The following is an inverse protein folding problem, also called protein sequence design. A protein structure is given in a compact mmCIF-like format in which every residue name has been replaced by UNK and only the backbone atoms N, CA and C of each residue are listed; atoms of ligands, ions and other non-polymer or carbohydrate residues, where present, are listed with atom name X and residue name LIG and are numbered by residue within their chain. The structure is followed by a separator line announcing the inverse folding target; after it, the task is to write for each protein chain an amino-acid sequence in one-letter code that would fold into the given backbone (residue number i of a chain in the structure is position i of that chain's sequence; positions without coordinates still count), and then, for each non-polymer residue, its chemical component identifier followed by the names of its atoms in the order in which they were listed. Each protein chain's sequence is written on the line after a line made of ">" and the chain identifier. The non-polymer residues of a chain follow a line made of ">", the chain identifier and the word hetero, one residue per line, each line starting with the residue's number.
data_IF_825271719539
#
_entry.id   IF_825271719539
#
_cell.length_a   1.000
_cell.length_b   1.000
_cell.length_c   1.000
_cell.angle_alpha   90.00
_cell.angle_beta   90.00
_cell.angle_gamma   90.00
#
_symmetry.space_group_name_H-M   'P 1'
#
loop_
_entity.id
_entity.type
_entity.pdbx_description
1 polymer ?
#
# COMPACT_ATOMS: atom_id res chain seq x y z
N UNK A 1 42.92 -55.68 26.96
CA UNK A 1 43.17 -54.64 25.19
C UNK A 1 41.66 -54.68 24.93
N UNK A 2 40.64 -54.96 24.96
CA UNK A 2 39.42 -55.03 24.35
C UNK A 2 38.70 -53.31 25.20
N UNK A 3 39.06 -53.34 26.79
CA UNK A 3 38.16 -52.08 26.86
C UNK A 3 39.10 -50.52 26.47
N UNK A 4 40.54 -50.65 26.21
CA UNK A 4 40.92 -49.82 25.97
C UNK A 4 40.35 -49.39 24.03
N UNK A 5 39.62 -50.38 23.24
CA UNK A 5 39.21 -49.45 22.16
C UNK A 5 38.00 -49.26 21.89
N UNK A 6 36.93 -49.56 22.85
CA UNK A 6 35.50 -49.14 23.51
C UNK A 6 35.66 -47.61 23.80
N UNK A 7 36.80 -47.54 24.51
CA UNK A 7 36.67 -46.26 25.46
C UNK A 7 37.51 -44.81 23.93
N UNK A 8 38.24 -45.72 23.15
CA UNK A 8 38.27 -44.83 21.84
C UNK A 8 37.52 -44.82 20.93
N UNK A 9 36.31 -45.10 20.75
CA UNK A 9 35.89 -45.51 19.89
C UNK A 9 34.38 -44.66 20.32
N UNK A 10 33.79 -44.72 21.82
CA UNK A 10 32.99 -43.29 21.74
C UNK A 10 33.60 -41.92 22.14
N UNK A 11 35.00 -42.36 22.45
CA UNK A 11 35.83 -40.99 22.54
C UNK A 11 35.43 -40.06 21.14
N UNK A 12 35.78 -41.31 20.14
CA UNK A 12 35.81 -40.98 18.77
C UNK A 12 34.03 -40.05 18.09
N UNK A 13 33.31 -40.72 18.62
CA UNK A 13 31.56 -40.28 18.41
C UNK A 13 31.40 -39.43 18.84
N UNK A 14 32.05 -38.63 20.00
CA UNK A 14 31.85 -37.93 20.69
C UNK A 14 32.43 -36.47 20.09
N UNK A 15 33.67 -36.69 19.64
CA UNK A 15 34.74 -35.55 19.27
C UNK A 15 33.58 -35.37 17.62
N UNK A 16 33.11 -36.53 16.86
CA UNK A 16 33.21 -36.39 15.66
C UNK A 16 31.63 -35.40 15.70
N UNK A 17 30.83 -35.87 16.66
CA UNK A 17 29.36 -35.35 16.49
C UNK A 17 29.43 -33.90 17.10
N UNK A 18 30.40 -33.54 17.98
CA UNK A 18 30.59 -32.58 18.37
C UNK A 18 31.37 -31.43 17.06
N UNK A 19 31.90 -31.81 16.37
CA UNK A 19 32.81 -31.53 15.27
C UNK A 19 31.81 -31.21 13.91
N UNK A 20 30.67 -31.85 13.91
CA UNK A 20 29.27 -31.99 13.10
C UNK A 20 28.44 -30.90 13.43
N UNK A 21 28.28 -30.53 14.82
CA UNK A 21 27.66 -29.51 15.29
C UNK A 21 28.04 -28.26 15.05
N UNK A 22 29.35 -27.84 15.36
CA UNK A 22 30.14 -27.26 15.18
C UNK A 22 30.59 -26.69 13.55
N UNK A 23 30.23 -27.49 12.50
CA UNK A 23 30.40 -27.73 11.36
C UNK A 23 29.47 -27.33 10.70
N UNK A 24 28.44 -27.02 11.13
CA UNK A 24 26.47 -27.01 11.12
C UNK A 24 26.46 -25.77 11.56
N UNK A 25 26.63 -25.58 12.70
CA UNK A 25 26.76 -23.81 13.14
C UNK A 25 27.59 -22.73 12.12
N UNK A 26 29.08 -23.27 12.13
CA UNK A 26 29.72 -22.39 11.31
C UNK A 26 28.93 -22.90 9.67
N UNK A 27 28.45 -23.55 8.83
CA UNK A 27 28.18 -23.30 7.63
C UNK A 27 26.37 -22.61 7.52
N UNK A 28 26.03 -22.05 9.25
CA UNK A 28 24.85 -21.41 9.13
C UNK A 28 25.69 -20.42 9.85
N UNK A 29 26.32 -19.87 10.47
CA UNK A 29 27.13 -18.34 10.54
C UNK A 29 27.05 -18.00 8.76
N UNK A 30 26.39 -17.03 8.13
CA UNK A 30 26.53 -16.54 7.30
C UNK A 30 27.47 -15.71 7.21
N UNK A 31 28.57 -15.46 6.51
CA UNK A 31 29.61 -14.23 6.34
C UNK A 31 28.38 -13.03 5.70
N UNK A 32 28.69 -11.90 6.36
CA UNK A 32 27.51 -10.92 6.47
C UNK A 32 27.28 -10.24 5.33
N UNK A 33 26.45 -11.22 4.55
CA UNK A 33 25.94 -10.95 3.62
C UNK A 33 25.15 -9.07 3.72
N UNK A 34 26.31 -8.01 3.45
CA UNK A 34 25.29 -7.19 3.44
C UNK A 34 24.80 -7.13 2.00
N UNK A 35 23.25 -7.43 2.78
CA UNK A 35 22.41 -7.56 1.79
C UNK A 35 21.76 -6.07 1.27
N UNK A 36 21.81 -5.72 0.26
CA UNK A 36 21.43 -4.99 -0.54
C UNK A 36 19.99 -4.78 -0.71
N UNK A 37 19.26 -3.73 0.30
CA UNK A 37 17.81 -3.42 0.62
C UNK A 37 17.13 -3.47 -1.12
N UNK A 38 16.36 -3.91 -1.27
CA UNK A 38 15.51 -4.36 -2.46
C UNK A 38 14.68 -3.11 -2.53
N UNK A 39 14.73 -2.19 -3.24
CA UNK A 39 13.95 -1.40 -3.29
C UNK A 39 12.76 -1.80 -4.57
N UNK A 40 11.20 -1.39 -4.39
CA UNK A 40 10.40 -1.65 -4.98
C UNK A 40 9.16 -0.74 -5.09
N UNK A 41 8.46 -0.83 -6.28
CA UNK A 41 7.36 -0.09 -6.15
C UNK A 41 6.41 -0.29 -5.52
N UNK A 42 5.42 0.60 -5.09
CA UNK A 42 3.88 0.59 -4.31
C UNK A 42 3.25 1.25 -4.85
N UNK A 43 2.34 1.06 -4.75
CA UNK A 43 0.73 2.51 -4.96
C UNK A 43 -0.23 2.60 -4.07
N UNK A 44 -1.25 3.55 -4.18
CA UNK A 44 -2.28 3.78 -3.49
C UNK A 44 -3.33 2.23 -4.33
N UNK A 45 -4.51 2.13 -3.47
CA UNK A 45 -5.39 1.14 -4.14
C UNK A 45 -6.95 1.39 -3.58
N UNK A 46 -7.86 0.76 -4.41
CA UNK A 46 -9.08 0.78 -3.80
C UNK A 46 -9.74 -0.36 -3.32
N UNK A 47 -10.77 -0.53 -2.39
CA UNK A 47 -11.59 -1.54 -1.97
C UNK A 47 -12.27 -2.37 -3.36
N UNK A 48 -12.09 -3.52 -3.26
CA UNK A 48 -12.75 -4.22 -4.84
C UNK A 48 -14.36 -3.98 -4.74
N UNK A 49 -15.05 -3.63 -3.82
CA UNK A 49 -16.45 -3.29 -3.44
C UNK A 49 -17.33 -1.94 -4.17
N UNK A 50 -16.07 -1.22 -4.39
CA UNK A 50 -15.90 0.24 -5.42
C UNK A 50 -15.80 -0.12 -6.70
N UNK A 51 -15.19 -1.31 -6.97
CA UNK A 51 -14.92 -1.32 -8.83
C UNK A 51 -15.90 -1.69 -9.10
N UNK A 52 -16.32 -0.88 -10.17
CA UNK A 52 -17.77 -1.13 -11.27
C UNK A 52 -17.73 -2.78 -10.88
N UNK A 53 -19.04 -3.72 -11.52
CA UNK A 53 -18.48 -5.02 -11.80
C UNK A 53 -18.24 -4.99 -13.38
N UNK A 54 -18.21 -6.27 -13.71
CA UNK A 54 -17.90 -6.35 -15.67
C UNK A 54 -19.56 -6.08 -15.97
N UNK A 55 -19.52 -5.19 -16.88
CA UNK A 55 -21.15 -4.69 -17.62
C UNK A 55 -21.11 -4.75 -19.03
N UNK A 56 -21.96 -4.88 -19.77
CA UNK A 56 -22.06 -4.51 -21.22
C UNK A 56 -22.46 -3.00 -21.57
N UNK A 57 -23.20 -2.20 -20.22
CA UNK A 57 -23.43 -0.91 -20.73
C UNK A 57 -21.97 -0.04 -20.39
N UNK A 58 -21.73 0.52 -21.62
CA UNK A 58 -20.30 1.47 -21.88
C UNK A 58 -21.06 2.96 -21.63
N UNK A 59 -22.30 3.28 -22.87
CA UNK A 59 -22.14 5.15 -23.45
C UNK A 59 -23.27 4.94 -22.54
N UNK A 60 -24.56 4.14 -22.42
CA UNK A 60 -26.35 4.61 -22.33
C UNK A 60 -26.24 4.96 -20.87
N UNK A 61 -25.16 4.75 -20.23
CA UNK A 61 -25.35 5.66 -18.58
C UNK A 61 -24.32 6.82 -18.55
N UNK A 62 -24.09 7.12 -19.76
CA UNK A 62 -22.75 8.55 -19.62
C UNK A 62 -23.81 9.76 -19.83
N UNK A 63 -23.86 10.92 -19.25
CA UNK A 63 -24.20 11.74 -20.24
C UNK A 63 -23.93 12.68 -19.91
N UNK A 64 -22.49 13.09 -19.24
CA UNK A 64 -21.62 14.51 -19.13
C UNK A 64 -20.27 13.95 -19.55
N UNK A 65 -19.65 15.09 -20.68
CA UNK A 65 -18.21 14.85 -20.63
C UNK A 65 -17.06 14.59 -19.87
N UNK A 66 -17.45 15.91 -18.51
CA UNK A 66 -16.45 16.00 -17.85
C UNK A 66 -16.91 15.64 -16.23
N UNK A 67 -16.94 14.57 -15.24
CA UNK A 67 -17.31 15.01 -14.00
C UNK A 67 -17.06 16.52 -13.01
N UNK A 68 -17.64 16.65 -12.52
CA UNK A 68 -18.05 17.79 -11.48
C UNK A 68 -16.28 17.94 -11.00
N UNK A 69 -16.28 17.28 -10.08
CA UNK A 69 -15.22 18.01 -8.96
C UNK A 69 -13.81 17.75 -9.92
N UNK A 70 -13.38 19.08 -9.82
CA UNK A 70 -12.27 19.63 -10.93
C UNK A 70 -10.86 19.42 -9.50
N UNK A 71 -9.41 18.86 -9.49
CA UNK A 71 -8.35 18.79 -8.68
C UNK A 71 -8.10 20.11 -8.14
N UNK A 72 -8.25 20.68 -7.27
CA UNK A 72 -7.84 22.08 -6.85
C UNK A 72 -8.52 22.96 -7.17
N UNK A 73 -9.38 23.06 -7.59
CA UNK A 73 -10.75 24.10 -7.18
C UNK A 73 -11.48 23.60 -6.64
N UNK A 74 -11.81 24.07 -4.95
CA UNK A 74 -12.27 23.90 -3.78
C UNK A 74 -14.07 24.19 -3.87
N UNK A 75 -14.18 24.63 -5.25
CA UNK A 75 -16.30 25.09 -5.37
C UNK A 75 -16.32 24.53 -5.80
N UNK A 76 -15.87 22.81 -6.55
CA UNK A 76 -16.33 22.44 -6.97
C UNK A 76 -16.79 21.01 -6.09
N UNK A 77 -16.31 20.97 -4.86
CA UNK A 77 -16.27 19.61 -4.23
C UNK A 77 -17.11 19.87 -3.41
N UNK A 78 -18.27 19.39 -4.11
CA UNK A 78 -19.38 19.85 -3.69
C UNK A 78 -20.33 18.81 -3.40
N UNK A 79 -20.37 17.48 -3.27
CA UNK A 79 -20.83 16.00 -2.73
C UNK A 79 -20.76 16.37 -1.02
N UNK A 80 -22.00 16.17 -0.59
CA UNK A 80 -21.86 15.29 0.80
C UNK A 80 -22.19 14.09 1.42
N UNK A 81 -22.37 13.19 0.32
CA UNK A 81 -22.56 12.22 0.27
C UNK A 81 -21.84 11.25 -0.68
N UNK A 82 -21.17 9.70 -0.20
CA UNK A 82 -20.45 9.06 -1.23
C UNK A 82 -21.29 8.24 -2.90
N UNK A 83 -22.22 8.43 -2.37
CA UNK A 83 -23.24 7.72 -3.62
C UNK A 83 -23.33 8.48 -4.66
N UNK A 84 -23.90 9.84 -4.24
CA UNK A 84 -23.57 10.86 -5.37
C UNK A 84 -22.15 11.08 -5.81
N UNK A 85 -21.23 11.45 -5.09
CA UNK A 85 -20.18 11.82 -5.86
C UNK A 85 -19.61 10.93 -6.87
N UNK A 86 -20.08 9.05 -6.67
CA UNK A 86 -19.92 8.11 -7.39
C UNK A 86 -20.37 7.81 -8.68
N UNK A 87 -21.63 8.67 -8.45
CA UNK A 87 -22.65 8.47 -9.23
C UNK A 87 -22.60 9.36 -10.09
N UNK A 88 -21.62 10.75 -10.04
CA UNK A 88 -21.11 11.54 -10.88
C UNK A 88 -20.40 11.11 -11.98
N UNK A 89 -19.05 10.15 -11.46
CA UNK A 89 -18.44 9.33 -11.87
C UNK A 89 -19.09 8.56 -13.06
N UNK A 90 -19.62 7.54 -12.90
CA UNK A 90 -20.13 7.21 -13.33
C UNK A 90 -21.19 7.37 -14.79
N UNK A 91 -21.42 8.44 -14.64
CA UNK A 91 -22.36 9.25 -15.68
C UNK A 91 -21.78 10.11 -16.55
N UNK A 92 -20.44 10.89 -16.35
CA UNK A 92 -19.01 10.97 -16.78
C UNK A 92 -18.31 10.13 -17.98
N UNK A 93 -18.14 10.92 -19.08
CA UNK A 93 -17.18 10.05 -20.52
C UNK A 93 -15.35 10.18 -19.51
N UNK A 94 -15.10 11.25 -19.03
CA UNK A 94 -13.91 11.59 -18.23
C UNK A 94 -13.76 12.69 -17.04
N UNK A 95 -12.55 12.18 -16.37
CA UNK A 95 -12.90 12.84 -15.29
C UNK A 95 -11.23 13.41 -15.13
N UNK A 96 -11.16 15.00 -14.76
CA UNK A 96 -9.73 15.74 -14.55
C UNK A 96 -9.09 15.26 -13.16
N UNK A 97 -7.71 14.47 -13.63
CA UNK A 97 -6.71 14.01 -12.67
C UNK A 97 -5.75 14.96 -12.79
N UNK A 98 -4.34 15.19 -11.51
CA UNK A 98 -3.52 15.48 -12.19
C UNK A 98 -2.42 14.95 -10.74
N UNK A 99 -1.36 15.48 -10.47
CA UNK A 99 -0.03 15.88 -10.04
C UNK A 99 -1.04 16.73 -8.52
N UNK A 100 -0.99 16.32 -7.56
CA UNK A 100 -1.20 17.37 -6.01
C UNK A 100 -0.24 17.20 -5.40
N UNK A 101 -0.19 16.78 -3.88
CA UNK A 101 0.62 16.52 -3.27
C UNK A 101 1.66 15.47 -3.67
N UNK A 102 1.28 14.11 -5.03
CA UNK A 102 2.18 13.62 -5.44
C UNK A 102 1.71 13.06 -6.52
N UNK A 103 2.00 12.60 -7.25
CA UNK A 103 1.86 12.02 -8.51
C UNK A 103 0.78 10.71 -8.34
N UNK A 104 0.93 9.90 -7.32
CA UNK A 104 -0.32 8.74 -6.97
C UNK A 104 -1.20 9.52 -6.29
N UNK A 105 -2.42 9.52 -6.10
CA UNK A 105 -3.53 9.62 -5.45
C UNK A 105 -4.88 9.01 -5.52
N UNK A 106 -5.48 8.87 -4.78
CA UNK A 106 -6.82 8.06 -4.13
C UNK A 106 -7.50 8.07 -5.34
N UNK A 107 -7.91 9.66 -5.72
CA UNK A 107 -8.89 9.84 -6.97
C UNK A 107 -8.23 8.95 -8.03
N UNK A 108 -7.64 9.14 -8.81
CA UNK A 108 -6.95 8.22 -10.16
C UNK A 108 -7.84 6.92 -9.67
N UNK A 109 -7.74 6.24 -8.85
CA UNK A 109 -8.32 4.94 -8.95
C UNK A 109 -10.27 4.97 -8.27
N UNK A 110 -10.31 6.42 -7.87
CA UNK A 110 -12.16 6.40 -7.48
C UNK A 110 -12.53 6.45 -9.29
N UNK A 111 -11.82 7.38 -9.69
CA UNK A 111 -12.54 7.60 -11.51
C UNK A 111 -12.21 6.32 -12.08
N UNK A 112 -11.16 5.24 -12.04
CA UNK A 112 -11.14 4.08 -13.07
C UNK A 112 -12.22 3.41 -11.96
N UNK A 113 -12.49 3.23 -10.78
CA UNK A 113 -13.54 2.34 -10.38
C UNK A 113 -14.71 2.35 -10.38
N UNK A 114 -15.16 3.47 -11.02
CA UNK A 114 -16.27 4.05 -11.48
C UNK A 114 -16.56 3.77 -12.89
N UNK A 115 -15.29 3.44 -13.96
CA UNK A 115 -15.70 3.47 -14.85
C UNK A 115 -16.23 4.71 -15.72
N UNK A 116 -15.09 5.76 -15.19
CA UNK A 116 -14.92 6.90 -16.05
C UNK A 116 -13.74 7.02 -16.22
N UNK A 117 -12.96 7.47 -17.25
CA UNK A 117 -11.89 7.64 -17.98
C UNK A 117 -10.86 8.95 -17.20
N UNK A 118 -9.79 8.93 -16.73
CA UNK A 118 -8.74 9.79 -16.17
C UNK A 118 -8.88 10.30 -17.27
N UNK A 119 -9.14 11.80 -17.76
CA UNK A 119 -7.95 12.81 -18.27
C UNK A 119 -6.84 13.45 -17.34
N UNK A 120 -5.43 12.72 -17.47
CA UNK A 120 -4.52 12.89 -16.13
C UNK A 120 -3.87 14.14 -17.20
N UNK A 121 -3.53 14.84 -16.71
CA UNK A 121 -2.65 16.56 -16.46
C UNK A 121 -1.21 15.70 -16.37
N UNK A 122 -0.27 15.86 -17.17
CA UNK A 122 1.06 15.78 -17.16
C UNK A 122 1.56 14.21 -16.87
N UNK A 123 0.54 13.36 -17.66
CA UNK A 123 0.92 11.86 -17.59
C UNK A 123 2.11 11.45 -17.75
N UNK A 124 2.87 12.12 -19.02
CA UNK A 124 4.18 11.76 -19.45
C UNK A 124 4.79 12.38 -18.73
N UNK A 125 4.86 13.33 -17.93
CA UNK A 125 6.08 13.56 -16.35
C UNK A 125 6.02 12.70 -15.47
N UNK A 126 5.53 11.44 -15.61
CA UNK A 126 4.99 10.34 -14.45
C UNK A 126 6.94 10.13 -14.23
N UNK A 127 7.38 10.46 -13.18
CA UNK A 127 8.67 9.47 -13.11
C UNK A 127 8.69 7.76 -13.22
N UNK A 128 10.14 7.30 -13.81
CA UNK A 128 9.75 5.75 -13.98
C UNK A 128 9.36 5.61 -12.43
N UNK A 129 8.61 4.21 -12.49
CA UNK A 129 8.68 3.29 -11.40
C UNK A 129 7.86 4.30 -10.13
N UNK A 130 7.25 5.51 -10.76
CA UNK A 130 5.86 5.72 -9.85
C UNK A 130 4.74 5.24 -10.60
N UNK A 131 3.63 5.14 -9.80
CA UNK A 131 2.59 4.36 -10.23
C UNK A 131 2.76 3.19 -11.04
N UNK A 132 3.48 2.43 -11.08
CA UNK A 132 3.78 1.08 -11.80
C UNK A 132 2.81 0.33 -12.00
N UNK A 133 1.79 0.37 -11.03
CA UNK A 133 0.73 -0.41 -11.37
C UNK A 133 -0.74 -0.26 -12.10
N UNK A 134 -0.62 1.48 -12.25
CA UNK A 134 -1.43 2.42 -13.34
C UNK A 134 -1.40 2.24 -14.42
N UNK A 135 -2.72 2.02 -15.16
CA UNK A 135 -2.54 1.94 -16.23
C UNK A 135 -2.11 2.83 -17.33
N UNK A 136 -0.94 3.61 -16.96
CA UNK A 136 -1.01 4.39 -18.01
C UNK A 136 -1.10 4.71 -19.51
N UNK A 137 -0.56 3.71 -19.84
CA UNK A 137 -0.87 3.36 -21.51
C UNK A 137 -2.62 3.55 -22.00
N UNK A 138 -2.77 2.80 -21.40
CA UNK A 138 -4.35 2.82 -21.38
C UNK A 138 -5.31 3.87 -21.32
N UNK A 139 -4.67 5.19 -20.33
CA UNK A 139 -5.71 6.05 -20.10
C UNK A 139 -4.93 7.40 -20.89
N UNK A 140 -3.78 7.59 -22.03
CA UNK A 140 -3.08 7.91 -22.80
C UNK A 140 -3.52 7.77 -23.85
N UNK A 141 -3.99 6.30 -24.56
CA UNK A 141 -4.91 6.16 -25.56
C UNK A 141 -6.59 6.74 -25.53
N UNK A 142 -6.81 7.08 -24.07
CA UNK A 142 -8.04 7.04 -24.38
C UNK A 142 -8.72 8.69 -24.24
N UNK A 143 -7.02 9.74 -24.00
CA UNK A 143 -7.33 10.96 -23.81
C UNK A 143 -7.01 11.27 -25.50
N UNK A 144 -6.47 10.52 -26.52
CA UNK A 144 -6.22 10.66 -27.61
C UNK A 144 -7.37 10.52 -28.96
N UNK A 145 -8.77 9.78 -28.09
CA UNK A 145 -9.47 9.15 -28.98
C UNK A 145 -10.21 10.73 -29.93
N UNK A 146 -10.43 10.61 -30.90
CA UNK A 146 -11.01 11.72 -31.78
C UNK A 146 -12.19 12.46 -30.71
N UNK A 147 -12.33 13.66 -31.43
CA UNK A 147 -13.00 14.26 -30.25
C UNK A 147 -13.25 15.04 -29.08
N UNK A 148 -11.86 14.26 -28.04
CA UNK A 148 -11.77 14.56 -26.98
C UNK A 148 -10.68 15.74 -26.95
N UNK A 149 -10.73 16.75 -26.33
CA UNK A 149 -9.78 17.88 -25.99
C UNK A 149 -8.34 17.56 -25.97
N UNK A 150 -7.56 18.52 -26.23
CA UNK A 150 -6.12 17.91 -26.09
C UNK A 150 -5.63 18.64 -24.56
N UNK A 151 -4.85 17.67 -24.09
CA UNK A 151 -4.34 18.41 -22.90
C UNK A 151 -3.36 19.80 -23.11
N UNK A 152 -3.53 20.43 -24.03
CA UNK A 152 -2.63 21.64 -24.27
C UNK A 152 -4.00 22.77 -24.22
N UNK A 153 -5.43 22.06 -24.64
CA UNK A 153 -6.85 22.53 -24.54
C UNK A 153 -6.96 23.47 -23.22
N UNK A 154 -6.88 22.39 -22.37
CA UNK A 154 -7.31 22.09 -21.48
C UNK A 154 -6.66 22.57 -20.55
N UNK A 155 -5.20 22.76 -20.44
CA UNK A 155 -4.23 23.93 -19.80
C UNK A 155 -4.59 24.99 -19.68
N UNK A 156 -4.48 25.73 -21.12
CA UNK A 156 -4.47 27.20 -21.34
C UNK A 156 -6.26 26.94 -20.77
N UNK A 157 -7.37 26.07 -20.51
CA UNK A 157 -8.47 26.68 -19.96
C UNK A 157 -8.12 26.91 -18.99
N UNK A 158 -7.65 25.92 -18.00
CA UNK A 158 -7.09 26.17 -16.52
C UNK A 158 -6.64 27.23 -16.34
N UNK A 159 -5.99 27.88 -16.72
CA UNK A 159 -5.25 29.08 -16.50
C UNK A 159 -5.74 30.30 -16.80
N UNK A 160 -7.17 30.10 -17.25
CA UNK A 160 -8.20 31.67 -17.57
C UNK A 160 -8.43 32.08 -16.64
N UNK A 161 -8.96 33.56 -16.28
CA UNK A 161 -9.44 34.60 -15.45
C UNK A 161 -11.28 33.50 -15.65
N UNK A 162 -11.69 33.03 -16.16
CA UNK A 162 -13.25 32.32 -16.06
C UNK A 162 -13.25 31.15 -15.17
N UNK A 163 -13.62 30.77 -14.62
CA UNK A 163 -13.91 29.55 -13.90
C UNK A 163 -14.08 28.45 -14.20
N UNK A 164 -13.04 27.01 -14.78
CA UNK A 164 -13.07 25.98 -15.11
C UNK A 164 -14.41 25.57 -14.43
N UNK A 165 -15.22 24.93 -15.26
CA UNK A 165 -16.00 24.32 -15.01
C UNK A 165 -16.51 22.87 -15.92
N UNK A 166 -16.75 21.89 -15.63
CA UNK A 166 -17.15 20.70 -16.15
C UNK A 166 -17.65 21.35 -17.43
N UNK A 167 -18.55 21.89 -17.91
CA UNK A 167 -19.04 22.68 -19.04
C UNK A 167 -17.49 23.30 -19.83
N UNK A 168 -16.56 23.32 -19.25
CA UNK A 168 -15.37 24.16 -20.48
C UNK A 168 -14.57 22.73 -20.83
N UNK A 169 -15.27 21.51 -20.61
CA UNK A 169 -14.70 20.07 -21.37
C UNK A 169 -15.20 19.79 -22.22
N UNK A 170 -15.68 19.53 -23.35
CA UNK A 170 -16.83 19.22 -24.17
C UNK A 170 -15.83 18.23 -25.40
N UNK A 171 -16.39 17.10 -25.24
CA UNK A 171 -16.44 15.54 -26.20
C UNK A 171 -16.91 16.31 -27.41
N UNK A 172 -16.28 16.53 -28.67
CA UNK A 172 -16.89 16.51 -29.94
C UNK A 172 -17.50 15.00 -30.40
N UNK A 173 -19.20 15.07 -29.96
CA UNK A 173 -19.60 13.96 -30.44
C UNK A 173 -19.95 13.19 -31.94
N UNK A 174 -19.34 14.45 -32.44
CA UNK A 174 -19.16 14.41 -34.03
C UNK A 174 -18.41 13.70 -34.69
N UNK A 175 -17.51 13.39 -33.88
CA UNK A 175 -16.07 12.43 -34.26
C UNK A 175 -15.49 12.00 -33.36
N UNK A 176 -16.34 11.78 -32.25
CA UNK A 176 -15.89 11.01 -30.78
C UNK A 176 -16.17 9.52 -31.58
N UNK A 177 -15.18 8.80 -31.34
CA UNK A 177 -15.05 7.35 -31.20
C UNK A 177 -16.06 6.47 -30.02
N UNK A 178 -17.26 6.49 -29.77
CA UNK A 178 -17.85 5.30 -28.84
C UNK A 178 -17.03 4.03 -28.61
N UNK A 179 -17.19 3.84 -30.26
CA UNK A 179 -16.53 1.60 -29.59
C UNK A 179 -15.18 2.08 -28.81
N UNK A 180 -13.89 2.51 -29.56
CA UNK A 180 -13.26 2.78 -29.02
C UNK A 180 -12.71 2.89 -27.38
N UNK A 181 -13.56 4.06 -27.31
CA UNK A 181 -13.98 4.39 -25.76
C UNK A 181 -14.18 3.53 -24.95
N UNK A 182 -15.41 2.85 -25.70
CA UNK A 182 -15.88 1.43 -24.60
C UNK A 182 -14.98 0.46 -24.71
N UNK A 183 -14.28 -0.16 -25.57
CA UNK A 183 -13.38 -1.04 -25.12
C UNK A 183 -11.98 -0.32 -24.20
N UNK A 184 -11.49 0.61 -24.44
CA UNK A 184 -10.41 1.33 -23.37
C UNK A 184 -10.98 1.71 -22.17
N UNK A 185 -12.34 1.82 -21.70
CA UNK A 185 -13.01 1.78 -20.51
C UNK A 185 -13.30 0.17 -19.87
N UNK A 186 -13.60 -0.55 -20.78
CA UNK A 186 -13.39 -1.80 -19.91
C UNK A 186 -12.07 -2.53 -19.61
N UNK A 187 -11.48 -2.03 -20.27
CA UNK A 187 -9.88 -2.61 -20.40
C UNK A 187 -9.61 -1.81 -19.02
N UNK A 188 -9.51 -0.75 -19.44
CA UNK A 188 -9.59 -0.08 -17.22
C UNK A 188 -10.12 -0.70 -16.34
N UNK A 189 -11.11 -1.00 -16.33
CA UNK A 189 -11.82 -1.34 -15.70
C UNK A 189 -11.73 -3.14 -15.19
N UNK A 190 -11.17 -3.94 -16.12
CA UNK A 190 -10.74 -4.99 -15.97
C UNK A 190 -9.52 -4.69 -15.22
N UNK A 191 -8.11 -4.07 -15.65
CA UNK A 191 -7.12 -3.63 -15.13
C UNK A 191 -7.13 -3.28 -13.38
N UNK A 192 -8.41 -2.32 -13.21
CA UNK A 192 -8.71 -2.15 -11.61
C UNK A 192 -8.99 -3.13 -10.81
N UNK A 193 -9.68 -4.38 -11.11
CA UNK A 193 -10.13 -4.97 -10.41
C UNK A 193 -9.09 -5.80 -10.41
N UNK A 194 -8.28 -6.02 -11.32
CA UNK A 194 -7.04 -7.29 -10.85
C UNK A 194 -5.94 -6.52 -10.64
N UNK A 195 -5.84 -5.61 -10.39
CA UNK A 195 -4.39 -4.69 -10.16
C UNK A 195 -4.04 -3.88 -9.13
N UNK A 196 -5.74 -3.35 -8.88
CA UNK A 196 -5.82 -1.68 -8.35
C UNK A 196 -6.46 -2.25 -6.75
N UNK A 197 -6.28 -3.31 -6.77
CA UNK A 197 -7.51 -3.32 -5.09
C UNK A 197 -6.79 -3.60 -4.23
N UNK A 198 -7.90 -3.28 -2.90
CA UNK A 198 -6.27 -3.70 -1.68
C UNK A 198 -6.31 -5.03 -1.91
N UNK A 199 -6.60 -6.19 -2.43
CA UNK A 199 -6.52 -7.19 -2.35
C UNK A 199 -5.18 -7.82 -2.74
N UNK A 200 -5.48 -7.56 -4.28
CA UNK A 200 -4.02 -6.85 -5.10
C UNK A 200 -2.85 -6.51 -4.29
N UNK A 201 -2.93 -5.59 -3.72
CA UNK A 201 -1.54 -4.28 -2.88
C UNK A 201 -1.01 -5.28 -2.03
N UNK A 202 -2.10 -6.22 -1.18
CA UNK A 202 -2.07 -7.12 0.12
C UNK A 202 -1.34 -8.57 -0.88
N UNK A 203 -1.99 -8.66 -1.56
CA UNK A 203 -1.07 -10.02 -2.61
C UNK A 203 0.16 -9.83 -2.37
N UNK A 204 0.18 -8.69 -3.50
CA UNK A 204 1.87 -8.27 -3.76
C UNK A 204 2.53 -8.58 -2.95
N UNK A 205 2.22 -7.60 -1.75
CA UNK A 205 3.17 -7.73 -0.54
C UNK A 205 3.97 -8.81 -0.05
N UNK A 206 2.48 -9.78 0.18
CA UNK A 206 2.85 -10.89 0.74
C UNK A 206 3.44 -12.25 -0.42
N UNK A 207 3.40 -12.02 -1.54
CA UNK A 207 4.49 -12.52 -2.34
C UNK A 207 5.83 -11.95 -2.51
N UNK A 208 6.31 -10.35 -2.17
CA UNK A 208 7.49 -10.13 -1.63
C UNK A 208 8.00 -10.64 -0.65
N UNK A 209 7.23 -10.81 0.29
CA UNK A 209 8.06 -11.90 1.95
C UNK A 209 8.07 -13.02 1.41
N UNK A 210 7.43 -13.34 0.81
CA UNK A 210 7.97 -15.54 -0.05
C UNK A 210 8.98 -15.13 -0.66
N UNK A 211 9.13 -14.16 -1.77
CA UNK A 211 10.52 -14.00 -2.46
C UNK A 211 11.54 -13.72 -2.00
N UNK A 212 11.71 -13.36 -0.49
CA UNK A 212 12.66 -12.78 0.41
C UNK A 212 12.85 -13.70 1.25
N UNK A 213 12.03 -14.84 1.66
CA UNK A 213 12.07 -15.99 2.28
C UNK A 213 12.15 -17.03 1.73
N UNK A 214 12.72 -17.54 0.85
CA UNK A 214 12.20 -18.38 -0.03
C UNK A 214 12.21 -20.18 1.22
N UNK A 215 13.15 -20.19 1.86
CA UNK A 215 13.89 -21.32 2.69
C UNK A 215 12.33 -21.43 3.19
N UNK A 216 11.32 -20.93 4.16
CA UNK A 216 10.07 -21.51 4.73
C UNK A 216 9.21 -21.13 3.20
N UNK A 217 8.42 -22.16 2.99
CA UNK A 217 7.02 -22.29 2.52
C UNK A 217 5.91 -22.00 3.48
N UNK A 218 5.68 -21.14 3.86
CA UNK A 218 4.83 -20.84 4.43
C UNK A 218 3.59 -20.28 3.56
N UNK A 219 2.92 -21.13 3.64
CA UNK A 219 1.56 -20.79 2.86
C UNK A 219 0.84 -19.28 2.96
N UNK A 220 0.98 -18.83 4.38
CA UNK A 220 0.44 -17.79 5.19
C UNK A 220 1.08 -17.16 6.17
N UNK A 221 2.18 -16.22 5.96
CA UNK A 221 3.33 -15.62 6.23
C UNK A 221 2.56 -14.74 7.48
N UNK A 222 3.01 -14.99 8.94
CA UNK A 222 2.66 -13.76 9.87
C UNK A 222 3.44 -12.76 9.79
N UNK A 223 2.54 -11.80 10.17
CA UNK A 223 2.98 -10.51 9.73
C UNK A 223 2.38 -9.24 11.16
N UNK A 224 3.92 -9.21 11.27
CA UNK A 224 3.92 -7.72 12.56
C UNK A 224 3.39 -6.43 11.54
N UNK A 225 2.37 -5.43 11.41
CA UNK A 225 2.08 -3.88 10.46
C UNK A 225 2.84 -3.27 11.95
N UNK A 226 3.10 -2.53 11.82
CA UNK A 226 3.85 -1.55 12.50
C UNK A 226 3.33 -0.09 11.55
N UNK A 227 2.34 0.44 12.34
CA UNK A 227 1.59 1.61 11.25
C UNK A 227 1.32 2.48 11.97
N UNK A 228 1.13 4.35 12.16
CA UNK A 228 0.18 5.01 12.24
C UNK A 228 -1.46 4.96 12.88
N UNK A 229 -2.10 4.81 13.79
CA UNK A 229 -3.43 4.68 13.76
C UNK A 229 -4.13 5.41 12.93
N UNK A 230 -3.78 6.78 12.59
CA UNK A 230 -4.32 7.97 12.69
C UNK A 230 -4.37 7.48 10.42
N UNK A 231 -5.43 8.93 10.32
CA UNK A 231 -5.86 8.65 9.05
C UNK A 231 -4.45 8.46 7.94
N UNK A 232 -4.04 8.00 7.12
CA UNK A 232 -3.06 7.96 6.18
C UNK A 232 -3.57 6.72 5.60
N UNK A 233 -3.99 7.37 4.07
CA UNK A 233 -4.37 6.49 3.11
C UNK A 233 -3.60 4.89 2.68
N UNK A 234 -2.29 5.48 2.45
CA UNK A 234 -1.22 4.46 1.90
C UNK A 234 -1.20 3.13 2.54
N UNK A 235 -0.79 3.32 3.83
CA UNK A 235 -0.81 2.41 5.12
C UNK A 235 -2.04 1.40 5.60
N UNK A 236 -3.36 2.65 4.97
CA UNK A 236 -4.81 2.32 5.49
C UNK A 236 -5.07 1.07 4.32
N UNK A 237 -5.02 1.54 3.10
CA UNK A 237 -5.46 0.34 2.19
C UNK A 237 -4.25 -1.07 1.95
N UNK A 238 -3.12 -0.71 2.15
CA UNK A 238 -2.20 -1.71 2.62
C UNK A 238 -2.47 -2.63 3.49
N UNK A 239 -2.88 -2.20 4.93
CA UNK A 239 -4.01 -2.43 6.21
C UNK A 239 -5.10 -3.42 5.80
N UNK A 240 -6.02 -2.82 4.87
CA UNK A 240 -6.87 -3.47 4.48
C UNK A 240 -7.05 -4.85 3.77
N UNK A 241 -6.05 -4.48 2.77
CA UNK A 241 -4.95 -5.70 1.54
C UNK A 241 -4.81 -6.78 2.63
N UNK A 242 -3.81 -6.89 3.54
CA UNK A 242 -3.24 -7.44 4.69
C UNK A 242 -4.19 -8.24 5.70
N UNK A 243 -5.05 -7.61 5.89
CA UNK A 243 -6.13 -8.29 6.59
C UNK A 243 -6.95 -9.39 5.66
N UNK A 244 -7.43 -8.87 4.83
CA UNK A 244 -7.99 -9.59 3.60
C UNK A 244 -7.41 -11.04 3.18
N UNK A 245 -5.87 -10.75 2.75
CA UNK A 245 -4.92 -12.30 2.93
C UNK A 245 -4.75 -12.50 3.94
N UNK A 246 -3.86 -12.64 5.25
CA UNK A 246 -3.79 -12.59 5.76
C UNK A 246 -4.85 -13.12 7.46
N UNK A 247 -5.83 -12.56 7.69
CA UNK A 247 -6.48 -12.62 8.88
C UNK A 247 -5.79 -12.38 9.98
N UNK A 248 -5.96 -13.57 10.74
CA UNK A 248 -5.06 -13.76 12.34
C UNK A 248 -3.81 -13.86 12.27
N UNK A 249 -3.19 -14.29 11.01
CA UNK A 249 -1.85 -14.51 10.44
C UNK A 249 -1.18 -13.03 10.44
N UNK A 250 -2.20 -11.35 10.55
CA UNK A 250 -1.71 -10.04 10.49
C UNK A 250 -1.93 -9.44 12.38
N UNK A 251 -0.77 -9.30 12.72
CA UNK A 251 -0.82 -8.41 14.42
C UNK A 251 -0.10 -7.32 13.84
N UNK A 252 -1.07 -6.37 14.24
CA UNK A 252 -0.73 -4.67 14.42
C UNK A 252 -0.11 -4.21 15.29
N UNK A 253 1.04 -2.97 15.15
CA UNK A 253 1.31 -2.63 16.53
C UNK A 253 1.27 -0.88 16.17
N UNK A 254 1.14 -0.05 16.48
CA UNK A 254 0.37 -0.32 18.35
C UNK A 254 -1.21 -0.97 18.49
N UNK A 255 -1.62 -0.54 17.63
CA UNK A 255 -3.42 -0.33 17.67
C UNK A 255 -3.83 -0.91 16.23
N UNK A 256 -5.34 -2.17 15.93
CA UNK A 256 -5.74 -1.23 14.50
C UNK A 256 -6.06 -0.14 13.96
N UNK A 257 -5.78 0.37 12.53
CA UNK A 257 -6.51 1.34 12.16
C UNK A 257 -7.65 1.60 12.05
N UNK A 258 -8.35 2.01 13.36
CA UNK A 258 -9.38 1.71 13.79
C UNK A 258 -10.89 2.33 12.70
N UNK A 259 -10.37 3.60 11.74
CA UNK A 259 -11.10 4.16 11.00
C UNK A 259 -11.44 3.61 9.57
N UNK A 260 -10.73 2.52 9.17
CA UNK A 260 -11.35 1.65 8.27
C UNK A 260 -12.50 0.39 8.58
N UNK A 261 -12.46 -0.07 9.93
CA UNK A 261 -13.62 -0.64 10.76
C UNK A 261 -15.11 -0.30 10.69
N UNK A 262 -16.06 -1.18 10.25
CA UNK A 262 -17.37 -0.31 10.61
C UNK A 262 -17.64 0.13 11.65
N UNK A 263 -17.32 -0.07 12.85
CA UNK A 263 -17.54 0.62 14.09
C UNK A 263 -17.48 2.27 14.02
N UNK A 264 -16.40 2.35 13.11
CA UNK A 264 -15.93 3.98 13.35
C UNK A 264 -15.99 4.20 11.83
N UNK A 265 -17.08 4.08 10.88
CA UNK A 265 -17.38 4.42 9.65
C UNK A 265 -17.92 5.80 9.83
N UNK A 266 -18.44 6.56 10.62
CA UNK A 266 -18.87 7.68 11.45
C UNK A 266 -18.16 8.37 12.15
N UNK A 267 -16.77 8.67 11.83
CA UNK A 267 -16.15 9.14 12.43
C UNK A 267 -15.36 10.13 11.39
N UNK A 268 -15.94 11.10 11.09
CA UNK A 268 -15.52 12.52 10.40
C UNK A 268 -14.37 12.67 10.00
N UNK A 269 -13.36 12.71 10.26
CA UNK A 269 -11.91 13.07 10.39
C UNK A 269 -10.95 12.88 9.40
N UNK A 270 -11.54 11.70 8.23
CA UNK A 270 -10.71 11.71 6.71
C UNK A 270 -10.54 12.58 5.95
N UNK A 271 -9.73 13.33 5.23
CA UNK A 271 -9.85 14.19 3.76
C UNK A 271 -10.71 13.37 3.12
N UNK A 272 -11.42 14.56 2.32
CA UNK A 272 -12.45 14.19 1.46
C UNK A 272 -13.80 12.92 2.05
N UNK A 273 -13.96 13.46 3.33
CA UNK A 273 -15.10 12.29 3.84
C UNK A 273 -15.35 10.85 4.17
N UNK A 274 -14.09 10.80 3.67
CA UNK A 274 -13.37 8.84 4.18
C UNK A 274 -14.35 8.03 3.25
N UNK A 275 -14.74 8.53 2.07
CA UNK A 275 -15.11 8.32 0.81
C UNK A 275 -14.48 7.23 0.29
N UNK A 276 -14.99 6.04 0.28
CA UNK A 276 -13.73 4.65 -0.38
C UNK A 276 -12.95 4.36 0.39
N UNK A 277 -12.86 4.38 1.52
CA UNK A 277 -11.80 4.71 2.95
C UNK A 277 -12.48 3.79 4.06
N UNK A 278 -13.71 4.95 4.90
CA UNK A 278 -13.96 3.90 5.96
C UNK A 278 -14.88 2.95 5.94
N UNK A 279 -14.81 2.18 6.79
CA UNK A 279 -16.00 1.67 7.70
C UNK A 279 -15.59 -0.04 6.32
N UNK A 280 -14.78 -0.14 5.40
CA UNK A 280 -14.32 -1.29 4.75
C UNK A 280 -14.28 -2.36 5.18
N UNK A 281 -13.90 -2.98 6.46
CA UNK A 281 -13.57 -4.05 7.12
C UNK A 281 -14.82 -3.89 8.22
N UNK A 282 -15.32 -5.34 8.83
CA UNK A 282 -15.65 -5.74 9.38
C UNK A 282 -15.06 -5.44 11.15
N UNK A 283 -16.16 -4.94 12.13
CA UNK A 283 -15.92 -4.65 13.18
C UNK A 283 -15.26 -6.02 13.84
N UNK A 284 -13.92 -6.34 14.72
CA UNK A 284 -13.46 -7.85 15.41
C UNK A 284 -14.55 -8.08 16.31
N UNK A 285 -14.47 -9.45 16.86
CA UNK A 285 -15.08 -9.97 17.97
C UNK A 285 -14.85 -9.11 19.42
N UNK A 286 -13.49 -9.44 19.40
CA UNK A 286 -12.86 -8.03 20.71
C UNK A 286 -13.47 -6.73 21.24
N UNK A 287 -13.88 -6.42 19.62
CA UNK A 287 -13.89 -4.70 19.95
C UNK A 287 -15.60 -4.88 19.37
N UNK A 288 -16.25 -5.91 19.61
CA UNK A 288 -17.59 -5.82 19.65
C UNK A 288 -18.16 -6.22 20.90
N UNK A 289 -17.67 -6.94 21.47
CA UNK A 289 -17.40 -7.66 23.08
C UNK A 289 -16.65 -6.58 24.01
N UNK A 290 -16.47 -5.79 24.13
CA UNK A 290 -15.69 -5.09 24.87
C UNK A 290 -14.93 -3.44 24.31
N UNK A 291 -14.91 -2.59 25.39
CA UNK A 291 -14.46 -1.33 24.89
C UNK A 291 -13.39 -1.48 23.90
N UNK A 292 -13.12 -0.36 23.50
CA UNK A 292 -12.10 -0.16 22.55
C UNK A 292 -10.75 -0.35 23.36
N UNK A 293 -10.40 0.10 24.31
CA UNK A 293 -9.24 0.56 25.29
C UNK A 293 -8.66 -0.94 26.03
N UNK A 294 -9.90 -2.31 26.10
CA UNK A 294 -9.56 -3.67 26.56
C UNK A 294 -9.20 -3.94 25.28
N UNK A 295 -9.97 -4.07 24.32
CA UNK A 295 -9.86 -4.32 23.83
C UNK A 295 -8.77 -4.40 22.52
N UNK A 296 -7.98 -3.43 22.47
CA UNK A 296 -6.60 -2.79 22.26
C UNK A 296 -5.83 -3.71 22.97
N UNK A 297 -5.89 -3.44 24.47
CA UNK A 297 -4.64 -3.60 25.54
C UNK A 297 -5.14 -5.54 25.03
N UNK A 298 -5.81 -6.39 24.74
CA UNK A 298 -5.75 -7.57 24.74
C UNK A 298 -4.92 -8.09 23.15
N UNK A 299 -5.41 -7.04 21.98
CA UNK A 299 -5.00 -7.37 21.00
C UNK A 299 -2.90 -7.05 21.18
N UNK A 300 -2.82 -5.86 22.39
CA UNK A 300 -1.51 -6.22 22.32
C UNK A 300 -0.87 -6.67 23.11
N UNK A 301 -1.38 -7.19 23.99
CA UNK A 301 -1.04 -8.16 24.69
C UNK A 301 -0.68 -9.57 23.95
N UNK A 302 -1.36 -10.34 23.20
CA UNK A 302 -0.96 -11.26 22.10
C UNK A 302 -0.07 -10.72 21.51
N UNK A 303 -0.30 -9.73 20.61
CA UNK A 303 0.89 -9.45 19.80
C UNK A 303 2.37 -9.59 20.56
N UNK A 304 2.46 -8.58 21.75
CA UNK A 304 3.71 -8.74 22.48
C UNK A 304 4.06 -10.34 22.80
N UNK A 305 3.57 -11.04 23.37
CA UNK A 305 3.25 -12.43 23.49
C UNK A 305 4.22 -13.16 21.79
N UNK A 306 3.82 -13.04 21.16
CA UNK A 306 3.74 -13.50 19.68
C UNK A 306 5.56 -12.64 19.17
N UNK A 307 5.81 -11.44 19.91
CA UNK A 307 6.98 -10.60 19.42
C UNK A 307 7.92 -11.58 20.14
N UNK A 308 7.67 -11.69 21.44
CA UNK A 308 8.60 -12.45 22.65
C UNK A 308 9.24 -13.74 21.86
N UNK A 309 7.82 -14.56 21.73
CA UNK A 309 8.54 -15.96 21.02
C UNK A 309 8.61 -16.45 19.30
N UNK A 310 9.75 -15.08 18.83
CA UNK A 310 9.50 -15.42 17.53
C UNK A 310 8.74 -15.94 16.66
N UNK A 311 7.24 -15.56 16.23
CA UNK A 311 6.18 -16.01 15.90
C UNK A 311 5.78 -15.28 14.27
N UNK A 312 6.84 -14.17 14.16
CA UNK A 312 7.00 -13.26 13.02
C UNK A 312 7.82 -13.49 12.11
N UNK A 313 7.04 -13.77 10.63
CA UNK A 313 8.30 -14.19 9.24
C UNK A 313 8.04 -13.08 8.82
N UNK A 314 7.43 -11.60 9.18
CA UNK A 314 8.12 -10.23 8.91
C UNK A 314 7.59 -9.50 9.60
N UNK A 315 7.97 -8.23 9.27
CA UNK A 315 7.86 -7.53 9.79
C UNK A 315 7.66 -5.75 8.86
N UNK A 316 6.67 -5.26 8.76
CA UNK A 316 6.33 -4.17 8.14
C UNK A 316 6.37 -3.00 8.81
N UNK A 317 7.14 -1.50 8.63
CA UNK A 317 7.00 -0.40 8.92
C UNK A 317 6.41 0.49 8.17
N UNK A 318 5.17 1.25 8.54
CA UNK A 318 4.80 2.49 7.62
C UNK A 318 5.23 3.49 7.74
N UNK A 319 5.72 4.61 6.83
CA UNK A 319 6.01 6.11 7.97
C UNK A 319 5.15 6.99 7.64
N UNK A 320 3.91 6.70 7.32
CA UNK A 320 2.76 7.58 7.13
C UNK A 320 2.80 8.61 6.77
N UNK A 321 3.62 8.69 5.40
CA UNK A 321 3.47 10.59 4.91
C UNK A 321 4.14 11.84 5.75
N UNK A 322 5.06 11.54 6.01
CA UNK A 322 6.54 12.00 6.84
C UNK A 322 6.14 13.16 8.25
N UNK A 323 4.93 12.83 8.50
CA UNK A 323 5.02 13.51 9.85
C UNK A 323 5.51 12.76 10.91
N UNK A 324 6.01 11.04 10.24
CA UNK A 324 6.28 10.62 11.99
C UNK A 324 7.73 9.59 11.09
N UNK A 325 8.44 10.55 10.41
CA UNK A 325 10.38 10.33 10.40
C UNK A 325 11.01 9.09 11.63
N UNK A 326 10.09 9.18 12.89
CA UNK A 326 10.84 8.80 13.97
C UNK A 326 9.42 7.60 14.51
N UNK A 327 9.89 6.04 13.58
CA UNK A 327 9.49 5.10 14.37
C UNK A 327 9.06 5.12 15.71
N UNK A 328 10.02 5.84 16.50
CA UNK A 328 9.71 5.82 17.99
C UNK A 328 8.87 6.75 18.72
N UNK A 329 8.28 7.69 17.64
CA UNK A 329 6.87 8.57 17.82
C UNK A 329 5.77 7.42 17.89
N UNK A 330 5.67 6.65 17.45
CA UNK A 330 4.74 5.39 17.30
C UNK A 330 4.50 4.79 18.68
N UNK A 331 5.45 5.24 19.45
CA UNK A 331 5.51 4.92 21.16
C UNK A 331 5.02 5.79 22.08
N UNK A 332 5.11 7.32 21.60
CA UNK A 332 4.94 8.61 22.43
C UNK A 332 3.16 8.28 22.34
N UNK A 333 2.41 8.03 21.51
CA UNK A 333 1.08 7.63 21.22
C UNK A 333 0.52 6.55 22.37
N UNK A 334 1.05 5.90 22.64
CA UNK A 334 0.68 4.90 23.66
C UNK A 334 1.00 4.45 25.38
N UNK A 335 2.26 4.83 25.80
CA UNK A 335 1.43 4.82 27.21
C UNK A 335 3.05 5.94 27.76
N UNK A 336 2.78 7.58 29.27
CA UNK A 336 3.49 7.78 29.69
C UNK A 336 4.28 7.20 30.46
N UNK A 337 4.16 5.68 31.29
CA UNK A 337 4.40 4.93 31.86
C UNK A 337 5.53 3.77 31.46
N UNK A 338 5.79 3.55 30.11
CA UNK A 338 6.80 2.39 30.15
C UNK A 338 8.03 2.85 28.70
N UNK A 339 8.80 3.41 29.39
CA UNK A 339 9.98 4.57 28.46
C UNK A 339 10.93 3.77 28.68
N UNK A 340 10.89 2.47 28.47
CA UNK A 340 12.41 2.09 28.72
C UNK A 340 13.57 1.75 27.46
N UNK A 341 12.36 1.08 26.33
CA UNK A 341 13.18 0.44 25.59
C UNK A 341 12.22 1.42 23.60
N UNK A 342 13.15 1.26 23.26
CA UNK A 342 12.67 2.00 22.14
C UNK A 342 12.11 1.17 20.76
N UNK A 343 10.97 1.26 19.97
CA UNK A 343 10.37 0.80 18.84
C UNK A 343 11.53 0.07 17.99
N UNK A 344 12.66 0.65 17.37
CA UNK A 344 13.70 0.53 16.64
C UNK A 344 14.57 -0.46 17.42
N UNK A 345 14.70 -0.32 19.06
CA UNK A 345 15.42 -1.26 19.68
C UNK A 345 15.00 -2.82 20.03
N UNK A 346 13.56 -2.87 20.09
CA UNK A 346 12.60 -3.63 19.27
C UNK A 346 12.91 -4.65 18.30
N UNK A 347 12.67 -3.90 17.33
CA UNK A 347 13.07 -4.71 16.13
C UNK A 347 14.67 -5.02 15.95
N UNK A 348 15.30 -4.78 16.47
CA UNK A 348 16.76 -4.79 16.23
C UNK A 348 17.24 -6.06 17.12
N UNK A 349 15.90 -6.11 18.40
CA UNK A 349 16.50 -7.55 19.24
C UNK A 349 15.97 -8.32 18.97
N UNK A 350 14.44 -8.51 17.76
CA UNK A 350 14.03 -9.57 17.65
C UNK A 350 15.03 -10.04 16.31
N UNK A 351 15.20 -9.08 15.38
CA UNK A 351 16.25 -9.29 14.31
C UNK A 351 17.24 -10.47 14.66
N UNK A 352 17.78 -9.63 15.75
CA UNK A 352 19.03 -10.65 16.28
C UNK A 352 18.73 -11.81 16.33
N UNK A 353 17.63 -12.35 17.02
CA UNK A 353 17.19 -13.27 17.99
C UNK A 353 16.80 -14.17 16.29
N UNK A 354 15.89 -13.41 15.83
CA UNK A 354 15.15 -14.22 14.22
C UNK A 354 15.61 -13.45 13.22
N UNK A 355 17.20 -13.91 12.76
CA UNK A 355 17.56 -13.19 11.36
C UNK A 355 17.24 -13.77 10.36
N UNK A 356 15.64 -14.80 10.33
CA UNK A 356 15.65 -15.24 9.19
C UNK A 356 14.36 -14.63 8.43
N UNK A 357 13.70 -13.23 9.99
CA UNK A 357 12.52 -12.64 9.41
C UNK A 357 12.82 -11.78 8.34
N UNK A 358 11.61 -11.39 7.87
CA UNK A 358 11.73 -9.96 6.88
C UNK A 358 11.14 -8.81 7.21
N UNK A 359 12.42 -7.89 7.58
CA UNK A 359 12.31 -6.60 7.14
C UNK A 359 11.70 -5.51 6.05
N UNK A 360 10.47 -5.01 6.02
CA UNK A 360 9.94 -4.14 4.92
C UNK A 360 9.70 -3.23 5.69
N UNK A 361 10.25 -1.99 4.78
CA UNK A 361 9.66 -0.71 4.86
C UNK A 361 9.05 0.26 3.99
N UNK A 362 7.90 0.69 4.10
CA UNK A 362 6.59 1.35 3.29
C UNK A 362 6.58 2.93 3.34
N UNK A 363 7.22 3.57 1.87
CA UNK A 363 7.19 4.85 2.13
C UNK A 363 6.12 5.56 1.15
N UNK A 364 5.49 6.06 2.00
CA UNK A 364 3.85 6.79 1.73
C UNK A 364 4.45 8.28 0.72
N UNK A 365 5.33 8.73 0.96
CA UNK A 365 5.78 10.14 0.30
C UNK A 365 6.80 10.06 -0.86
N UNK A 366 6.71 11.77 -1.63
CA UNK A 366 7.53 12.02 -2.50
C UNK A 366 8.67 12.36 -1.85
N UNK A 367 9.69 11.63 -1.21
CA UNK A 367 11.20 11.47 -0.91
C UNK A 367 12.25 12.79 -0.54
N UNK A 368 11.28 13.31 -0.03
CA UNK A 368 11.40 14.31 1.38
C UNK A 368 11.38 13.45 2.71
N UNK A 369 10.80 12.47 2.38
CA UNK A 369 10.63 11.56 3.38
C UNK A 369 12.03 11.09 4.31
N UNK A 370 12.38 10.90 5.55
CA UNK A 370 13.84 10.36 6.55
C UNK A 370 13.43 8.97 5.58
N UNK A 371 14.61 8.49 4.74
CA UNK A 371 15.56 7.96 4.39
C UNK A 371 15.35 6.53 5.17
N UNK A 372 15.16 5.42 6.20
CA UNK A 372 16.14 4.51 6.01
C UNK A 372 17.38 4.07 7.24
N UNK A 373 17.76 5.37 7.70
CA UNK A 373 18.85 5.86 7.90
C UNK A 373 18.73 4.81 9.23
N UNK A 374 18.05 4.62 9.99
CA UNK A 374 18.36 4.10 11.05
C UNK A 374 17.48 2.84 11.68
N UNK A 375 17.08 2.06 10.86
CA UNK A 375 16.65 0.92 10.81
C UNK A 375 18.12 0.11 10.37
N UNK A 376 18.58 -0.69 11.17
CA UNK A 376 19.59 -1.65 10.51
C UNK A 376 19.39 -3.05 9.48
N UNK A 377 19.55 -3.02 8.49
CA UNK A 377 19.71 -4.46 7.65
C UNK A 377 18.36 -4.55 7.14
N UNK A 378 17.33 -3.62 6.61
CA UNK A 378 16.15 -3.68 5.89
C UNK A 378 16.09 -4.29 4.69
N UNK A 379 14.88 -5.71 4.33
CA UNK A 379 15.46 -6.55 3.42
C UNK A 379 14.79 -5.77 2.10
N UNK A 380 13.32 -5.19 2.01
CA UNK A 380 12.92 -3.97 1.02
C UNK A 380 12.52 -2.94 1.68
N UNK A 381 12.58 -1.67 0.43
CA UNK A 381 11.84 -0.53 0.73
C UNK A 381 11.01 -0.39 -0.61
N UNK A 382 9.60 -0.61 -0.07
CA UNK A 382 8.74 -0.04 -0.70
C UNK A 382 8.67 1.56 -1.29
N UNK A 383 8.50 1.69 -2.21
CA UNK A 383 8.53 3.37 -2.37
C UNK A 383 7.22 3.94 -3.57
N UNK A 384 6.47 4.94 -3.27
CA UNK A 384 5.38 5.15 -3.39
C UNK A 384 5.61 5.73 -4.97
N UNK A 385 6.47 6.71 -4.74
CA UNK A 385 7.15 7.98 -5.95
C UNK A 385 8.66 7.80 -5.95
N UNK A 386 8.80 7.69 -7.30
CA UNK A 386 10.74 8.23 -7.59
C UNK A 386 10.86 9.58 -7.55
N UNK A 387 11.87 10.62 -7.35
CA UNK A 387 11.86 12.08 -7.81
C UNK A 387 13.15 11.26 -9.23
N UNK A 388 12.77 12.03 -9.58
CA UNK A 388 13.91 12.34 -10.54
C UNK A 388 15.17 12.37 -10.60
N UNK A 389 15.46 11.82 -9.29
CA UNK A 389 17.09 12.30 -8.71
C UNK A 389 17.57 10.88 -8.22
N UNK A 390 17.10 9.20 -8.44
CA UNK A 390 17.98 8.15 -8.19
C UNK A 390 18.65 8.30 -9.20
N UNK A 391 19.62 9.01 -9.24
CA UNK A 391 20.85 8.79 -9.81
C UNK A 391 21.89 8.02 -9.39
N UNK A 392 21.96 6.88 -9.32
CA UNK A 392 22.71 5.59 -9.24
C UNK A 392 22.65 4.61 -10.31
N UNK A 393 23.01 3.71 -10.39
CA UNK A 393 22.82 2.26 -11.13
C UNK A 393 21.77 1.32 -9.99
N UNK A 394 20.34 1.82 -9.92
CA UNK A 394 19.54 1.01 -9.02
C UNK A 394 19.20 -0.29 -10.04
N UNK A 395 20.23 -1.08 -10.25
CA UNK A 395 20.20 -2.62 -10.65
C UNK A 395 18.91 -3.40 -10.12
N UNK A 396 17.85 -2.95 -10.58
CA UNK A 396 16.72 -3.50 -9.98
C UNK A 396 16.69 -4.87 -11.03
N UNK A 397 17.14 -6.27 -10.96
CA UNK A 397 16.82 -7.30 -11.46
C UNK A 397 15.48 -7.47 -11.51
N UNK A 398 15.10 -7.60 -13.19
CA UNK A 398 13.75 -7.99 -13.52
C UNK A 398 13.22 -9.31 -12.78
#
# INVERSE_FOLDING_TARGET
>A
MVLRKHALLTTLVIVFSALLYMLWHISRARAPNVSRTRYLPISFAIHERYVLPPTSECVSTKNQSLATVIPGNKSTYIFADEAAYYADYRRSFYALTMKKGGWDCFRHYEILANGCVPFFLGIDDIPPLTMRTFPMELVKRAMQLPGVPTEESVKTSLTSTAPYTAESFQIDFSVFNETAYCELRQQLLQHAREHLTTRALGQYVVEQIRSLRPSVSVYRPRVLLITEPSVEYQSGFLYIGLVEKLGNALSTYPRRKAIVHADRRNDTNAYGRGFGFQGLLPTTGLHTDHAEAEADHAYRAIMEYRLQNGAFDAIIVTNGGNEYCKVDSYQAVFDAEHRATSLRAIIRQYRARHPESVLMFVDGSDLGGCHTTDLPNVDAHFVRETANAVSGPLMLRT
#
